data_IF_882081542829
#
_entry.id   IF_882081542829
#
_cell.length_a   1.000
_cell.length_b   1.000
_cell.length_c   1.000
_cell.angle_alpha   90.00
_cell.angle_beta   90.00
_cell.angle_gamma   90.00
#
_symmetry.space_group_name_H-M   'P 1'
#
loop_
_entity.id
_entity.type
_entity.pdbx_description
1 polymer ?
#
# COMPACT_ATOMS: atom_id res chain seq x y z
N UNK A 1 26.91 -10.87 -22.27
CA UNK A 1 25.66 -10.56 -21.83
C UNK A 1 24.38 -10.79 -21.96
N UNK A 2 24.14 -11.81 -21.09
CA UNK A 2 22.67 -11.63 -20.38
C UNK A 2 21.52 -11.26 -20.93
N UNK A 3 20.41 -12.93 -20.72
CA UNK A 3 19.28 -13.08 -20.54
C UNK A 3 18.89 -13.67 -19.15
N UNK A 4 18.72 -12.81 -18.20
CA UNK A 4 18.36 -12.75 -17.06
C UNK A 4 16.99 -13.70 -16.57
N UNK A 5 17.29 -14.73 -16.06
CA UNK A 5 16.86 -15.44 -15.19
C UNK A 5 15.10 -15.10 -15.15
N UNK A 6 14.07 -15.80 -15.63
CA UNK A 6 12.59 -15.99 -15.22
C UNK A 6 13.01 -16.65 -13.85
N UNK A 7 12.14 -15.58 -12.92
CA UNK A 7 11.57 -16.62 -12.05
C UNK A 7 10.24 -16.89 -12.12
N UNK A 8 9.84 -17.54 -12.02
CA UNK A 8 8.04 -18.11 -12.19
C UNK A 8 7.30 -17.88 -10.89
N UNK A 9 6.94 -16.27 -10.38
CA UNK A 9 6.11 -15.66 -9.69
C UNK A 9 5.00 -15.38 -10.58
N UNK A 10 4.01 -16.05 -10.05
CA UNK A 10 2.40 -16.27 -10.11
C UNK A 10 1.76 -14.74 -10.93
N UNK A 11 1.67 -14.53 -12.06
CA UNK A 11 1.23 -13.57 -12.54
C UNK A 11 -0.15 -13.64 -12.17
N UNK A 12 -0.97 -12.76 -11.25
CA UNK A 12 -2.17 -13.07 -10.25
C UNK A 12 -2.83 -12.31 -11.74
N UNK A 13 -4.42 -12.46 -12.34
CA UNK A 13 -4.47 -12.36 -12.94
C UNK A 13 -5.43 -10.98 -12.99
N UNK A 14 -5.25 -9.75 -13.67
CA UNK A 14 -5.51 -8.63 -13.33
C UNK A 14 -4.76 -7.83 -12.42
N UNK A 15 -3.35 -8.27 -12.19
CA UNK A 15 -2.59 -7.62 -11.86
C UNK A 15 -1.87 -6.75 -12.46
N UNK A 16 -1.23 -7.45 -13.51
CA UNK A 16 -0.36 -6.66 -14.40
C UNK A 16 -1.04 -5.57 -15.49
N UNK A 17 -2.57 -6.13 -15.55
CA UNK A 17 -3.49 -5.23 -16.25
C UNK A 17 -3.84 -3.87 -15.32
N UNK A 18 -3.96 -3.94 -14.43
CA UNK A 18 -4.46 -3.10 -13.12
C UNK A 18 -2.94 -1.93 -12.89
N UNK A 19 -1.45 -2.97 -12.61
CA UNK A 19 -0.02 -2.01 -12.85
C UNK A 19 -0.12 -1.34 -14.37
N UNK A 20 -0.40 -1.57 -15.40
CA UNK A 20 -0.36 -1.30 -16.81
C UNK A 20 -1.27 0.52 -16.63
N UNK A 21 -2.86 0.02 -16.33
CA UNK A 21 -3.65 1.15 -16.60
C UNK A 21 -3.44 1.80 -15.38
N UNK A 22 -2.84 1.64 -14.28
CA UNK A 22 -2.40 2.45 -13.47
C UNK A 22 -1.06 2.81 -13.40
N UNK A 23 -0.33 2.35 -14.37
CA UNK A 23 1.15 2.60 -14.65
C UNK A 23 1.19 4.29 -14.30
N UNK A 24 2.01 4.58 -13.02
CA UNK A 24 2.51 5.80 -12.99
C UNK A 24 3.25 6.89 -13.86
N UNK A 25 2.41 7.06 -14.11
CA UNK A 25 2.86 8.41 -14.97
C UNK A 25 3.33 9.34 -14.20
N UNK A 26 4.54 9.38 -13.85
CA UNK A 26 5.61 9.99 -12.88
C UNK A 26 5.06 11.66 -12.20
N UNK A 27 3.77 11.62 -12.14
CA UNK A 27 2.97 13.08 -11.41
C UNK A 27 1.99 12.54 -10.29
N UNK A 28 2.15 10.60 -10.01
CA UNK A 28 1.14 10.19 -8.91
C UNK A 28 1.43 9.75 -8.02
N UNK A 29 2.66 9.51 -7.78
CA UNK A 29 3.34 9.32 -6.33
C UNK A 29 3.10 10.00 -6.08
N UNK A 30 2.15 10.05 -4.52
CA UNK A 30 1.96 11.11 -3.62
C UNK A 30 3.45 11.44 -3.07
N UNK A 31 3.48 12.31 -2.93
CA UNK A 31 5.00 13.27 -2.64
C UNK A 31 5.35 13.17 -1.39
N UNK A 32 5.50 11.52 -1.09
CA UNK A 32 6.08 11.43 0.31
C UNK A 32 7.30 12.30 1.27
N UNK A 33 8.01 13.31 0.39
CA UNK A 33 9.00 14.16 0.99
C UNK A 33 8.06 15.52 0.94
N UNK A 34 6.51 15.54 0.93
CA UNK A 34 5.82 16.76 1.38
C UNK A 34 5.08 16.71 2.23
N UNK A 35 4.60 15.42 2.58
CA UNK A 35 3.96 14.51 3.82
C UNK A 35 4.63 14.72 4.88
N UNK A 36 6.05 14.40 4.63
CA UNK A 36 7.36 14.11 5.53
C UNK A 36 7.63 15.45 6.15
N UNK A 37 7.50 16.48 4.90
CA UNK A 37 7.75 18.04 5.74
C UNK A 37 6.86 18.78 6.18
N UNK A 38 5.73 18.20 6.82
CA UNK A 38 4.62 18.71 7.03
C UNK A 38 4.32 17.87 8.76
N UNK A 39 5.26 17.90 9.51
CA UNK A 39 5.13 17.00 11.11
C UNK A 39 4.50 18.07 11.68
N UNK A 40 2.61 17.54 12.05
CA UNK A 40 2.07 17.45 12.84
C UNK A 40 2.58 17.82 14.68
N UNK A 41 1.49 18.65 15.43
CA UNK A 41 1.98 18.05 17.28
C UNK A 41 1.48 16.87 17.10
N UNK A 42 0.60 15.91 16.65
CA UNK A 42 0.64 14.49 17.17
C UNK A 42 1.94 13.58 15.94
N UNK A 43 2.44 13.67 15.24
CA UNK A 43 3.57 13.27 14.92
C UNK A 43 4.27 13.47 15.43
N UNK A 44 5.06 14.83 16.02
CA UNK A 44 5.98 14.94 17.00
C UNK A 44 6.09 14.42 18.26
N UNK A 45 4.65 14.06 18.71
CA UNK A 45 4.54 13.34 20.13
C UNK A 45 4.42 11.61 20.12
N UNK A 46 4.50 11.24 18.66
CA UNK A 46 4.69 9.67 18.53
C UNK A 46 5.95 9.40 18.21
N UNK A 47 6.66 10.26 17.76
CA UNK A 47 8.30 10.49 16.92
C UNK A 47 8.99 10.36 18.95
N UNK A 48 8.25 11.11 19.68
CA UNK A 48 9.02 11.51 21.35
C UNK A 48 8.35 10.02 21.90
N UNK A 49 7.12 9.49 21.52
CA UNK A 49 7.03 8.50 22.26
C UNK A 49 8.06 7.32 22.03
N UNK A 50 8.19 6.54 20.79
CA UNK A 50 8.75 5.76 19.77
C UNK A 50 10.72 5.71 20.23
N UNK A 51 11.11 7.14 20.03
CA UNK A 51 12.43 7.52 20.93
C UNK A 51 12.37 7.73 22.36
N UNK A 52 11.69 7.16 22.57
CA UNK A 52 11.80 7.35 24.65
C UNK A 52 11.58 5.06 24.85
N UNK A 53 10.71 4.99 23.82
CA UNK A 53 10.96 3.10 24.39
C UNK A 53 12.06 2.63 24.23
N UNK A 54 12.73 1.67 25.32
CA UNK A 54 13.50 0.47 24.85
C UNK A 54 12.88 -0.42 24.04
N UNK A 55 14.27 -0.67 23.93
CA UNK A 55 15.34 -1.89 22.21
C UNK A 55 13.98 -2.79 21.96
N UNK A 56 13.44 -3.75 23.32
CA UNK A 56 12.51 -4.85 23.01
C UNK A 56 11.55 -3.59 23.16
N UNK A 57 10.79 -3.39 23.95
CA UNK A 57 9.08 -2.40 23.50
C UNK A 57 8.89 -1.99 22.24
N UNK A 58 9.87 -1.50 21.45
CA UNK A 58 10.11 -0.75 20.23
C UNK A 58 10.01 -2.18 19.08
N UNK A 59 10.75 -3.23 19.49
CA UNK A 59 10.28 -4.86 18.66
C UNK A 59 9.06 -4.89 18.97
N UNK A 60 8.48 -4.78 19.77
CA UNK A 60 6.90 -5.03 20.13
C UNK A 60 5.87 -4.51 19.58
N UNK A 61 6.48 -3.10 19.25
CA UNK A 61 4.95 -2.31 18.69
C UNK A 61 5.31 -2.20 17.15
N UNK A 62 6.76 -2.61 16.67
CA UNK A 62 6.37 -2.92 15.12
C UNK A 62 5.97 -4.30 14.90
N UNK A 63 6.07 -5.25 15.69
CA UNK A 63 5.22 -6.56 15.45
C UNK A 63 3.81 -6.08 15.47
N UNK A 64 3.37 -5.50 16.34
CA UNK A 64 2.32 -5.23 16.52
C UNK A 64 1.46 -4.44 15.31
N UNK A 65 2.31 -3.54 14.97
CA UNK A 65 2.09 -2.87 13.63
C UNK A 65 2.18 -3.59 12.73
N UNK A 66 2.64 -4.37 11.96
CA UNK A 66 3.18 -5.42 11.25
C UNK A 66 1.59 -6.55 10.99
N UNK A 67 1.65 -6.89 12.87
CA UNK A 67 0.12 -7.83 12.20
C UNK A 67 -1.06 -6.58 11.67
N UNK A 68 -1.31 -5.89 12.00
CA UNK A 68 -2.56 -4.84 11.51
C UNK A 68 -2.17 -4.54 10.09
N UNK A 69 -1.36 -4.57 9.84
CA UNK A 69 -1.00 -3.76 8.22
C UNK A 69 -1.28 -5.71 7.48
N UNK A 70 -0.80 -6.78 7.90
CA UNK A 70 -1.54 -8.11 7.28
C UNK A 70 -2.66 -7.92 7.66
N UNK A 71 -3.54 -7.83 8.71
CA UNK A 71 -4.77 -8.17 8.73
C UNK A 71 -5.72 -7.15 7.71
N UNK A 72 -5.00 -5.77 8.04
CA UNK A 72 -5.83 -4.66 6.54
C UNK A 72 -5.55 -5.21 5.49
N UNK A 73 -4.54 -5.60 5.08
CA UNK A 73 -4.28 -5.91 3.33
C UNK A 73 -5.46 -7.25 3.17
N UNK A 74 -5.56 -8.32 3.98
CA UNK A 74 -6.22 -8.81 3.83
C UNK A 74 -7.88 -8.82 3.33
N UNK A 75 -7.90 -8.06 4.55
CA UNK A 75 -9.61 -7.40 4.67
C UNK A 75 -9.54 -6.14 3.15
N UNK A 76 -8.43 -5.43 2.77
CA UNK A 76 -8.89 -4.74 1.70
C UNK A 76 -8.86 -5.78 0.18
N UNK A 77 -7.82 -6.64 0.44
CA UNK A 77 -7.99 -8.04 -0.98
C UNK A 77 -9.40 -8.13 -1.21
N UNK A 78 -9.73 -8.42 0.21
CA UNK A 78 -11.07 -9.48 -0.26
C UNK A 78 -11.93 -8.69 -0.87
N UNK A 79 -12.20 -7.42 0.15
CA UNK A 79 -13.80 -6.34 -0.54
C UNK A 79 -12.92 -5.62 -1.78
N UNK A 80 -12.11 -5.47 -2.21
CA UNK A 80 -11.46 -5.60 -3.54
C UNK A 80 -12.08 -6.86 -4.29
N UNK A 81 -11.88 -7.60 -4.23
CA UNK A 81 -12.25 -8.80 -4.90
C UNK A 81 -13.88 -8.56 -5.03
N UNK A 82 -14.44 -8.62 -3.90
CA UNK A 82 -15.63 -8.64 -3.44
C UNK A 82 -16.56 -6.83 -4.62
N UNK A 83 -16.33 -6.03 -4.35
CA UNK A 83 -15.87 -5.07 -5.58
C UNK A 83 -16.36 -5.44 -7.54
N UNK A 84 -15.14 -5.94 -7.70
CA UNK A 84 -14.82 -6.55 -8.67
C UNK A 84 -16.16 -7.39 -9.11
N UNK A 85 -16.63 -7.95 -8.37
CA UNK A 85 -17.69 -9.22 -8.05
C UNK A 85 -19.29 -8.25 -8.83
N UNK A 86 -19.17 -7.26 -8.16
CA UNK A 86 -20.26 -6.57 -8.10
C UNK A 86 -20.03 -5.01 -8.66
N UNK A 87 -19.01 -5.56 -9.71
CA UNK A 87 -19.35 -4.12 -10.85
C UNK A 87 -19.14 -3.02 -10.48
N UNK A 88 -19.00 -2.51 -9.25
CA UNK A 88 -18.85 -1.21 -8.80
C UNK A 88 -18.45 -0.19 -9.15
N UNK A 89 -17.13 -0.49 -9.59
CA UNK A 89 -16.21 0.19 -10.29
C UNK A 89 -15.97 0.49 -11.86
N UNK A 90 -17.16 -0.33 -12.27
CA UNK A 90 -17.58 -0.20 -14.04
C UNK A 90 -17.79 1.45 -14.38
N UNK A 91 -16.92 1.76 -14.74
CA UNK A 91 -17.22 3.23 -15.05
C UNK A 91 -18.90 3.57 -15.90
N UNK A 92 -19.81 4.38 -15.69
CA UNK A 92 -20.78 4.89 -16.41
C UNK A 92 -20.06 5.80 -17.39
N UNK A 93 -19.07 4.74 -18.33
CA UNK A 93 -18.98 5.28 -19.66
C UNK A 93 -20.02 4.85 -20.46
N UNK A 94 -21.47 5.07 -20.00
CA UNK A 94 -22.35 4.67 -21.17
C UNK A 94 -23.29 6.32 -21.36
N UNK A 95 -22.23 7.14 -21.23
CA UNK A 95 -22.68 8.61 -21.70
C UNK A 95 -23.01 8.62 -23.71
N UNK A 96 -24.45 8.13 -23.43
CA UNK A 96 -25.16 8.01 -24.86
C UNK A 96 -25.43 9.71 -24.95
#
# INVERSE_FOLDING_TARGET
MDRRTSFPGQRVPGVTEYAARHSISGSSIPNVLEAVRNFDAEDHKLLKFYGSLPKEALIQELKKLHDQAYKLGLEESKEMTRGKYLNILTSTARRK
#
